data_IF_636251042033
#
_entry.id   IF_636251042033
#
_cell.length_a   1.000
_cell.length_b   1.000
_cell.length_c   1.000
_cell.angle_alpha   90.00
_cell.angle_beta   90.00
_cell.angle_gamma   90.00
#
_symmetry.space_group_name_H-M   'P 1'
#
loop_
_entity.id
_entity.type
_entity.pdbx_description
1 polymer ?
#
# COMPACT_ATOMS: atom_id res chain seq x y z
N UNK A 1 -2.95 52.72 35.97
CA UNK A 1 -1.51 52.49 36.59
C UNK A 1 -1.03 50.74 35.96
N UNK A 2 -0.72 50.57 35.17
CA UNK A 2 0.49 50.63 34.98
C UNK A 2 1.21 49.57 36.06
N UNK A 3 2.01 48.17 35.49
CA UNK A 3 2.48 47.61 34.29
C UNK A 3 3.71 46.76 34.80
N UNK A 4 4.11 46.03 33.58
CA UNK A 4 4.70 44.48 34.06
C UNK A 4 4.45 43.50 33.69
N UNK A 5 4.17 42.84 32.20
CA UNK A 5 5.55 42.87 31.85
C UNK A 5 6.51 41.96 31.80
N UNK A 6 6.70 40.65 31.57
CA UNK A 6 7.24 40.07 31.43
C UNK A 6 7.76 39.39 29.72
N UNK A 7 8.78 39.55 29.07
CA UNK A 7 9.50 39.38 27.98
C UNK A 7 10.52 38.29 27.87
N UNK A 8 10.25 37.35 26.73
CA UNK A 8 11.58 36.55 26.59
C UNK A 8 10.90 36.49 24.82
N UNK A 9 11.36 37.19 23.83
CA UNK A 9 13.11 37.26 23.28
C UNK A 9 13.23 36.14 22.42
N UNK A 10 12.70 36.18 21.02
CA UNK A 10 13.40 36.58 20.16
C UNK A 10 14.58 35.02 19.56
N UNK A 11 14.18 34.41 18.84
CA UNK A 11 15.10 34.03 17.35
C UNK A 11 13.95 34.03 16.20
N UNK A 12 13.91 34.44 15.14
CA UNK A 12 14.93 35.03 14.63
C UNK A 12 15.64 34.13 13.20
N UNK A 13 14.70 33.94 11.97
CA UNK A 13 15.56 33.58 10.63
C UNK A 13 14.11 33.73 9.91
N UNK A 14 14.39 34.93 9.05
CA UNK A 14 13.62 35.70 8.12
C UNK A 14 14.93 35.42 6.94
N UNK A 15 14.54 33.99 6.01
CA UNK A 15 15.30 33.99 5.05
C UNK A 15 14.67 35.09 3.73
N UNK A 16 15.06 35.58 3.94
CA UNK A 16 15.04 36.75 2.32
C UNK A 16 16.14 36.21 1.46
N UNK A 17 15.57 35.32 0.85
CA UNK A 17 16.19 35.03 -0.52
C UNK A 17 16.38 35.96 -1.59
N UNK A 18 17.46 37.47 -1.44
CA UNK A 18 16.76 37.82 -2.92
C UNK A 18 17.69 37.53 -3.93
N UNK A 19 17.23 36.76 -5.27
CA UNK A 19 17.88 35.44 -6.01
C UNK A 19 17.37 36.93 -6.99
N UNK A 20 18.85 37.32 -7.63
CA UNK A 20 18.94 38.46 -8.35
C UNK A 20 19.37 37.39 -9.79
N UNK A 21 17.78 37.41 -10.88
CA UNK A 21 17.93 36.78 -12.14
C UNK A 21 18.46 37.83 -13.12
N UNK A 22 19.55 37.15 -13.32
CA UNK A 22 20.09 38.01 -14.44
C UNK A 22 19.78 36.79 -16.14
N UNK A 23 18.66 37.92 -16.30
CA UNK A 23 18.44 37.67 -17.79
C UNK A 23 18.89 37.21 -19.51
N UNK A 24 19.26 35.95 -19.65
CA UNK A 24 20.22 35.93 -20.40
C UNK A 24 19.04 35.63 -21.61
N UNK A 25 19.04 36.78 -22.55
CA UNK A 25 18.32 36.17 -23.75
C UNK A 25 18.76 35.17 -24.49
N UNK A 26 18.24 34.23 -24.83
CA UNK A 26 18.43 33.58 -25.55
C UNK A 26 17.12 33.04 -26.73
N UNK A 27 17.06 33.25 -27.78
CA UNK A 27 15.54 32.79 -28.75
C UNK A 27 15.81 31.40 -28.72
N UNK A 28 14.64 31.11 -28.12
CA UNK A 28 14.00 29.82 -28.18
C UNK A 28 13.03 29.10 -27.17
N UNK A 29 11.83 28.81 -27.26
CA UNK A 29 10.92 28.46 -26.41
C UNK A 29 10.70 28.65 -24.78
N UNK A 30 9.85 29.69 -25.19
CA UNK A 30 9.36 29.71 -23.34
C UNK A 30 9.88 29.07 -22.29
N UNK A 31 10.12 29.96 -21.47
CA UNK A 31 10.45 30.06 -20.18
C UNK A 31 9.63 30.63 -19.50
N UNK A 32 8.40 29.70 -18.89
CA UNK A 32 7.48 30.85 -17.91
C UNK A 32 7.77 31.15 -16.89
N UNK A 33 8.27 32.57 -16.69
CA UNK A 33 8.85 32.47 -14.80
C UNK A 33 7.71 32.45 -14.05
N UNK A 34 8.29 31.46 -13.15
CA UNK A 34 7.72 31.35 -11.51
C UNK A 34 6.78 31.91 -11.16
N UNK A 35 5.78 32.56 -10.85
CA UNK A 35 5.32 33.38 -9.74
C UNK A 35 5.30 32.76 -8.64
N UNK A 36 6.02 32.58 -7.58
CA UNK A 36 6.08 32.26 -6.53
C UNK A 36 5.05 32.79 -6.45
N UNK A 37 3.38 32.58 -6.24
CA UNK A 37 2.61 33.00 -5.24
C UNK A 37 2.27 32.50 -4.24
N UNK A 38 2.05 33.59 -3.07
CA UNK A 38 1.29 33.50 -1.53
C UNK A 38 1.33 31.91 -1.52
N UNK A 39 1.63 31.11 -0.75
CA UNK A 39 0.75 29.63 -0.23
C UNK A 39 -0.61 29.99 -0.36
N UNK A 40 -1.82 29.64 -0.75
CA UNK A 40 -2.83 29.25 -0.46
C UNK A 40 -3.49 28.60 0.34
N UNK A 41 -3.44 28.80 1.85
CA UNK A 41 -4.12 28.13 3.04
C UNK A 41 -5.40 27.35 2.60
N UNK A 42 -5.54 27.37 1.33
CA UNK A 42 -6.88 26.31 0.88
C UNK A 42 -6.99 24.96 0.57
N UNK A 43 -7.46 24.37 0.97
CA UNK A 43 -7.49 22.98 1.02
C UNK A 43 -6.88 22.47 -0.62
N UNK A 44 -6.06 21.60 -0.31
CA UNK A 44 -5.71 21.19 -2.40
C UNK A 44 -6.41 20.44 -2.19
N UNK A 45 -7.85 20.17 -3.21
CA UNK A 45 -8.84 18.94 -3.55
C UNK A 45 -8.06 18.69 -5.09
N UNK A 46 -8.13 17.57 -5.24
CA UNK A 46 -8.10 16.54 -6.05
C UNK A 46 -9.29 16.18 -6.80
N UNK A 47 -9.68 16.44 -7.75
CA UNK A 47 -10.41 15.39 -8.50
C UNK A 47 -10.69 14.22 -9.31
N UNK A 48 -10.69 13.02 -8.84
CA UNK A 48 -10.40 12.07 -9.44
C UNK A 48 -8.98 11.21 -9.20
N UNK A 49 -8.15 11.52 -9.60
CA UNK A 49 -6.66 11.54 -9.71
C UNK A 49 -5.61 12.45 -9.27
N UNK A 50 -4.63 11.55 -8.43
CA UNK A 50 -3.52 12.74 -8.11
C UNK A 50 -2.29 11.72 -8.60
N UNK A 51 -1.29 12.19 -8.54
CA UNK A 51 -0.65 11.73 -9.16
C UNK A 51 1.14 12.47 -9.58
N UNK A 52 1.97 11.42 -8.88
CA UNK A 52 3.43 11.97 -8.27
C UNK A 52 4.18 11.51 -9.56
N UNK A 53 5.18 12.13 -9.94
CA UNK A 53 5.57 11.83 -11.09
C UNK A 53 7.22 12.13 -10.70
N UNK A 54 8.33 11.59 -11.01
CA UNK A 54 9.48 11.70 -11.17
C UNK A 54 10.12 12.82 -12.33
N UNK A 55 11.40 12.83 -12.21
CA UNK A 55 11.81 13.63 -13.14
C UNK A 55 12.02 12.96 -14.83
N UNK A 56 12.28 12.00 -14.80
CA UNK A 56 11.76 11.18 -16.00
C UNK A 56 10.41 11.14 -16.59
N UNK A 57 9.80 10.99 -15.65
CA UNK A 57 8.45 10.92 -16.00
C UNK A 57 7.59 9.47 -15.61
N UNK A 58 8.26 9.08 -14.61
CA UNK A 58 7.97 7.85 -14.22
C UNK A 58 6.66 8.18 -13.10
N UNK A 59 5.53 7.44 -13.25
CA UNK A 59 4.81 7.23 -11.97
C UNK A 59 5.26 7.01 -10.69
N UNK A 60 5.88 7.28 -9.80
CA UNK A 60 5.77 7.35 -8.59
C UNK A 60 5.00 6.74 -7.09
N UNK A 61 3.64 7.57 -7.44
CA UNK A 61 2.79 7.45 -6.55
C UNK A 61 1.34 7.75 -7.39
N UNK A 62 0.22 7.01 -7.36
CA UNK A 62 -1.24 7.13 -7.83
C UNK A 62 -2.05 7.46 -6.64
N UNK A 63 -2.72 8.40 -6.03
CA UNK A 63 -4.26 8.53 -5.92
C UNK A 63 -5.42 8.39 -6.97
N UNK A 64 -6.06 7.38 -7.24
CA UNK A 64 -7.52 6.99 -7.75
C UNK A 64 -8.48 6.81 -7.10
N UNK A 65 -9.66 7.15 -7.74
CA UNK A 65 -11.23 6.90 -7.09
C UNK A 65 -12.09 5.48 -7.58
N UNK A 66 -10.97 5.10 -8.62
CA UNK A 66 -11.29 3.77 -9.02
C UNK A 66 -9.93 2.72 -9.73
N UNK A 67 -10.23 1.48 -9.94
CA UNK A 67 -9.08 0.39 -9.80
C UNK A 67 -8.23 1.19 -11.12
N UNK A 68 -7.28 1.61 -11.31
CA UNK A 68 -6.36 1.90 -12.07
C UNK A 68 -6.28 0.45 -13.43
N UNK A 69 -5.60 0.77 -14.47
CA UNK A 69 -4.30 0.28 -14.77
C UNK A 69 -2.74 0.00 -14.22
N UNK A 70 -1.64 -0.92 -14.00
CA UNK A 70 -0.61 -1.43 -13.32
C UNK A 70 0.55 -2.07 -14.18
N UNK A 71 1.64 -1.62 -13.91
CA UNK A 71 2.51 -2.21 -14.66
C UNK A 71 3.31 -3.20 -13.71
N UNK A 72 3.32 -4.49 -14.05
CA UNK A 72 4.47 -5.74 -13.54
C UNK A 72 5.08 -5.55 -14.30
N UNK A 73 6.84 -6.34 -14.28
CA UNK A 73 7.62 -6.52 -14.91
C UNK A 73 7.94 -5.89 -16.30
N UNK A 74 7.50 -4.72 -16.40
CA UNK A 74 7.27 -3.85 -17.49
C UNK A 74 5.93 -3.79 -18.62
N UNK A 75 4.98 -4.64 -18.27
CA UNK A 75 3.96 -5.02 -18.89
C UNK A 75 2.75 -4.65 -17.77
N UNK A 76 1.98 -3.59 -18.78
CA UNK A 76 0.76 -3.20 -18.29
C UNK A 76 -0.36 -4.08 -18.39
N UNK A 77 -0.66 -4.37 -16.98
CA UNK A 77 -2.55 -4.89 -16.75
C UNK A 77 -3.29 -4.09 -16.67
N UNK A 78 -4.52 -4.00 -17.80
CA UNK A 78 -5.70 -3.23 -17.86
C UNK A 78 -6.30 -3.72 -16.53
N UNK A 79 -7.28 -2.34 -15.81
CA UNK A 79 -8.22 -2.54 -14.53
C UNK A 79 -8.96 -3.58 -14.45
N UNK A 80 -9.36 -4.15 -16.09
CA UNK A 80 -10.48 -4.88 -15.93
C UNK A 80 -9.68 -6.44 -16.06
N UNK A 81 -8.21 -6.72 -16.05
CA UNK A 81 -7.88 -7.97 -15.69
C UNK A 81 -7.67 -7.82 -14.52
N UNK A 82 -6.93 -7.04 -13.93
CA UNK A 82 -6.65 -7.36 -12.32
C UNK A 82 -8.31 -7.51 -11.53
N UNK A 83 -7.07 -8.91 -10.40
CA UNK A 83 -8.20 -8.42 -9.11
C UNK A 83 -8.48 -7.41 -8.20
N UNK A 84 -9.20 -7.62 -7.28
CA UNK A 84 -9.37 -6.48 -6.79
C UNK A 84 -10.59 -6.27 -6.63
N UNK A 85 -11.10 -5.27 -5.48
CA UNK A 85 -12.60 -4.86 -5.83
C UNK A 85 -12.80 -3.59 -6.35
N UNK A 86 -14.07 -2.83 -6.60
CA UNK A 86 -14.32 -1.70 -7.06
C UNK A 86 -14.01 -0.57 -6.18
N UNK A 87 -13.08 0.90 -5.90
CA UNK A 87 -12.84 1.66 -4.51
C UNK A 87 -11.74 2.70 -4.85
N UNK A 88 -11.23 3.02 -4.09
CA UNK A 88 -10.47 4.01 -4.45
C UNK A 88 -9.08 3.35 -4.39
N UNK A 89 -7.98 3.87 -4.55
CA UNK A 89 -6.65 3.32 -4.54
C UNK A 89 -5.48 4.28 -4.76
N UNK A 90 -4.69 3.98 -3.65
CA UNK A 90 -3.36 4.40 -3.39
C UNK A 90 -2.41 3.54 -3.82
N UNK A 91 -1.97 3.81 -5.09
CA UNK A 91 -0.47 2.78 -5.57
C UNK A 91 0.89 3.22 -4.89
N UNK A 92 2.20 2.52 -4.75
CA UNK A 92 3.27 2.63 -4.50
C UNK A 92 4.04 2.03 -6.37
N UNK A 93 5.02 2.68 -6.60
CA UNK A 93 5.49 2.04 -7.78
C UNK A 93 7.26 2.34 -7.46
N UNK A 94 8.30 1.54 -8.29
CA UNK A 94 9.55 1.63 -8.02
C UNK A 94 10.09 3.07 -9.61
N UNK A 95 11.09 2.94 -9.21
CA UNK A 95 11.69 3.46 -10.42
C UNK A 95 11.38 3.37 -12.51
N UNK A 96 11.26 2.21 -12.13
CA UNK A 96 10.92 1.74 -13.47
C UNK A 96 9.47 1.58 -13.61
N UNK A 97 8.82 2.27 -12.92
CA UNK A 97 7.03 2.25 -12.99
C UNK A 97 6.35 1.22 -12.57
N UNK A 98 7.30 0.43 -11.86
CA UNK A 98 6.54 -1.21 -11.65
C UNK A 98 5.71 -1.10 -10.56
N UNK A 99 4.24 -1.68 -9.85
CA UNK A 99 3.92 -1.17 -8.56
C UNK A 99 4.65 -2.08 -7.60
N UNK A 100 4.33 -2.18 -6.24
CA UNK A 100 5.04 -2.63 -5.50
C UNK A 100 3.74 -2.46 -4.29
N UNK A 101 2.62 -2.75 -4.81
CA UNK A 101 1.68 -2.72 -4.01
C UNK A 101 0.69 -1.03 -3.40
N UNK A 102 -0.08 -1.27 -2.95
CA UNK A 102 -0.97 -0.22 -2.37
C UNK A 102 -1.98 -0.38 -1.13
N UNK A 103 -2.88 0.94 -1.58
CA UNK A 103 -3.72 1.19 -0.22
C UNK A 103 -5.04 1.12 -1.01
N UNK A 104 -6.13 0.07 -0.71
CA UNK A 104 -7.42 -0.16 -0.71
C UNK A 104 -8.32 0.36 -0.20
N UNK A 105 -8.93 1.25 -0.19
CA UNK A 105 -10.43 1.27 0.03
C UNK A 105 -11.86 1.15 -0.68
N UNK A 106 -12.74 -0.12 -0.76
CA UNK A 106 -13.82 -0.02 -0.87
C UNK A 106 -14.69 -0.75 0.04
N UNK A 107 -15.98 -0.32 -0.39
CA UNK A 107 -17.45 -1.03 0.16
C UNK A 107 -17.47 -1.79 1.60
N UNK A 108 -16.75 -3.04 1.03
CA UNK A 108 -16.73 -4.06 1.81
C UNK A 108 -15.23 -4.43 2.58
N UNK A 109 -14.32 -3.39 2.35
CA UNK A 109 -13.22 -3.64 3.06
C UNK A 109 -12.22 -2.79 2.55
N UNK A 110 -10.96 -2.96 3.30
CA UNK A 110 -9.31 -1.96 2.97
C UNK A 110 -8.35 -2.96 3.29
N UNK A 111 -7.65 -2.80 2.45
CA UNK A 111 -6.50 -3.32 2.58
C UNK A 111 -5.08 -2.62 2.11
N UNK A 112 -3.83 -2.92 2.95
CA UNK A 112 -2.50 -2.57 2.33
C UNK A 112 -2.00 -3.73 2.41
N UNK A 113 -1.30 -3.52 0.89
CA UNK A 113 -0.64 -4.75 0.15
C UNK A 113 0.84 -4.28 -0.13
N UNK A 114 1.83 -4.97 0.08
CA UNK A 114 3.16 -4.62 -0.61
C UNK A 114 3.62 -5.77 -1.49
N UNK A 115 4.04 -5.96 -2.63
CA UNK A 115 4.25 -6.68 -3.78
C UNK A 115 5.89 -6.97 -3.82
N UNK A 116 6.19 -8.35 -4.21
CA UNK A 116 7.25 -8.74 -5.12
C UNK A 116 7.37 -8.63 -6.48
N UNK A 117 8.80 -8.03 -7.17
CA UNK A 117 8.77 -7.81 -8.38
C UNK A 117 7.86 -8.63 -9.65
N UNK A 118 7.34 -9.70 -9.36
CA UNK A 118 5.93 -10.65 -10.18
C UNK A 118 5.21 -11.28 -9.53
N UNK A 119 4.80 -10.63 -7.96
CA UNK A 119 3.12 -10.91 -7.52
C UNK A 119 3.01 -10.31 -6.00
N UNK A 120 2.27 -11.14 -5.48
CA UNK A 120 2.05 -10.69 -3.94
C UNK A 120 3.20 -10.74 -2.83
N UNK A 121 3.07 -10.07 -2.01
CA UNK A 121 4.26 -10.39 -0.76
C UNK A 121 3.40 -10.43 0.15
N UNK A 122 2.33 -9.31 0.84
CA UNK A 122 2.09 -9.32 2.36
C UNK A 122 1.13 -8.77 2.00
N UNK A 123 -0.31 -8.92 2.55
CA UNK A 123 -1.45 -7.83 2.56
C UNK A 123 -1.97 -8.17 3.86
N UNK A 124 -2.67 -7.23 4.40
CA UNK A 124 -2.99 -6.66 5.23
C UNK A 124 -4.43 -6.05 5.32
N UNK A 125 -5.50 -6.79 5.68
CA UNK A 125 -6.67 -6.47 5.23
C UNK A 125 -7.89 -6.69 6.33
N UNK A 126 -8.81 -5.57 6.32
CA UNK A 126 -10.06 -5.32 6.89
C UNK A 126 -11.24 -5.92 5.86
N UNK A 127 -12.04 -6.88 6.11
CA UNK A 127 -13.32 -7.25 4.90
C UNK A 127 -14.78 -7.40 5.95
N UNK A 128 -15.74 -6.90 5.46
CA UNK A 128 -16.66 -7.08 5.88
C UNK A 128 -17.75 -7.25 4.78
N UNK A 129 -18.52 -8.33 4.47
CA UNK A 129 -19.26 -9.05 3.73
C UNK A 129 -20.30 -10.12 4.68
N UNK A 130 -21.69 -8.83 3.82
CA UNK A 130 -23.19 -9.60 4.71
C UNK A 130 -23.27 -9.52 6.16
N UNK A 131 -22.53 -10.84 6.89
CA UNK A 131 -22.54 -10.80 8.31
C UNK A 131 -21.31 -11.58 8.99
N UNK A 132 -20.34 -11.79 7.75
CA UNK A 132 -18.97 -11.73 8.02
C UNK A 132 -18.02 -10.92 7.66
N UNK A 133 -17.07 -10.63 9.02
CA UNK A 133 -16.17 -9.69 9.35
C UNK A 133 -14.74 -10.59 9.60
N UNK A 134 -14.02 -9.87 9.01
CA UNK A 134 -12.54 -9.94 10.26
C UNK A 134 -11.27 -9.15 9.72
N UNK A 135 -10.04 -9.49 10.06
CA UNK A 135 -9.21 -8.60 9.98
C UNK A 135 -8.21 -9.99 9.81
N UNK A 136 -6.97 -9.52 8.30
CA UNK A 136 -5.97 -10.68 8.49
C UNK A 136 -4.90 -10.39 8.33
N UNK A 137 -4.04 -11.02 8.42
CA UNK A 137 -2.59 -10.82 7.82
C UNK A 137 -1.91 -12.25 6.75
N UNK A 138 -1.80 -11.79 5.82
CA UNK A 138 -0.89 -12.90 5.07
C UNK A 138 0.21 -12.26 4.70
N UNK A 139 0.87 -13.46 4.57
CA UNK A 139 2.26 -13.43 4.14
C UNK A 139 2.90 -14.75 2.93
N UNK A 140 3.06 -14.63 1.64
CA UNK A 140 3.25 -15.40 0.78
C UNK A 140 4.98 -15.65 0.65
N UNK A 141 5.04 -16.89 0.20
CA UNK A 141 7.11 -17.23 -0.19
C UNK A 141 6.73 -16.64 -1.20
N UNK A 142 8.42 -16.33 -1.40
CA UNK A 142 8.71 -15.57 -2.43
C UNK A 142 9.08 -16.83 -3.13
N UNK A 143 8.93 -17.22 -4.78
CA UNK A 143 9.69 -17.85 -5.72
C UNK A 143 11.08 -17.16 -6.25
N UNK A 144 11.26 -17.49 -7.08
CA UNK A 144 12.20 -17.05 -8.13
C UNK A 144 11.71 -15.40 -8.25
N UNK A 145 12.39 -14.13 -8.25
CA UNK A 145 12.09 -12.91 -8.62
C UNK A 145 12.26 -12.87 -10.13
N UNK A 146 12.80 -13.69 -10.87
CA UNK A 146 13.32 -13.44 -12.22
C UNK A 146 11.69 -14.25 -13.14
N UNK A 147 11.16 -14.86 -12.54
CA UNK A 147 10.10 -15.74 -13.15
C UNK A 147 9.06 -15.07 -13.78
N UNK A 148 8.32 -15.03 -14.86
CA UNK A 148 7.66 -13.74 -15.40
C UNK A 148 6.43 -13.97 -14.19
N UNK A 149 5.86 -12.76 -14.79
CA UNK A 149 4.29 -12.52 -13.77
C UNK A 149 3.46 -13.16 -13.95
N UNK A 150 2.97 -14.38 -14.97
CA UNK A 150 2.25 -15.17 -15.43
C UNK A 150 2.59 -16.42 -15.27
N UNK A 151 3.42 -16.91 -14.58
CA UNK A 151 3.77 -18.06 -14.18
C UNK A 151 4.72 -18.52 -12.80
N UNK A 152 4.83 -17.10 -12.24
CA UNK A 152 4.91 -16.62 -10.97
C UNK A 152 3.81 -17.41 -9.54
N UNK A 153 4.29 -18.16 -8.78
CA UNK A 153 3.75 -18.98 -8.01
C UNK A 153 3.97 -18.01 -6.47
N UNK A 154 3.12 -17.78 -5.87
CA UNK A 154 2.90 -17.22 -3.99
C UNK A 154 2.32 -17.82 -3.33
N UNK A 155 2.61 -18.99 -3.11
CA UNK A 155 2.32 -19.88 -2.15
C UNK A 155 1.94 -19.02 -0.80
N UNK A 156 0.35 -19.38 -0.10
CA UNK A 156 0.43 -18.94 1.73
C UNK A 156 2.05 -19.63 2.01
N UNK A 157 2.45 -18.56 3.13
CA UNK A 157 3.13 -18.70 3.99
C UNK A 157 2.96 -18.85 5.15
N UNK A 158 2.03 -17.53 5.93
CA UNK A 158 1.43 -17.62 7.02
C UNK A 158 0.55 -17.04 6.73
N UNK A 159 -0.56 -16.99 7.90
CA UNK A 159 -2.42 -16.64 7.83
C UNK A 159 -2.34 -16.42 9.02
N UNK A 160 -2.40 -15.05 9.52
CA UNK A 160 -3.04 -14.96 10.88
C UNK A 160 -4.58 -13.99 10.59
N UNK A 161 -4.94 -14.19 11.43
CA UNK A 161 -6.77 -13.60 11.21
C UNK A 161 -7.17 -13.82 12.37
N UNK A 162 -8.35 -12.53 12.94
CA UNK A 162 -9.77 -12.54 13.40
C UNK A 162 -10.76 -12.67 12.69
N UNK A 163 -12.02 -13.55 13.05
CA UNK A 163 -12.96 -12.82 11.92
C UNK A 163 -14.15 -13.77 12.84
N UNK A 164 -15.22 -13.36 12.52
CA UNK A 164 -16.59 -13.62 13.83
C UNK A 164 -17.29 -15.08 12.96
N UNK A 165 -17.00 -15.26 12.67
CA UNK A 165 -17.22 -16.75 12.24
C UNK A 165 -16.68 -18.00 12.76
N UNK A 166 -14.99 -17.72 12.56
CA UNK A 166 -13.77 -19.13 12.81
C UNK A 166 -12.95 -18.56 13.86
N UNK A 167 -13.14 -17.34 14.43
CA UNK A 167 -12.42 -16.88 15.90
C UNK A 167 -11.21 -16.16 15.38
N UNK A 168 -10.16 -16.40 16.44
CA UNK A 168 -8.98 -15.91 15.95
C UNK A 168 -8.08 -17.40 15.33
N UNK A 169 -7.13 -16.85 14.77
CA UNK A 169 -5.81 -18.01 14.04
C UNK A 169 -4.46 -17.59 13.90
N UNK A 170 -3.75 -18.39 13.77
CA UNK A 170 -2.63 -18.19 13.14
C UNK A 170 -2.38 -19.57 12.19
N UNK A 171 -2.10 -19.73 10.67
CA UNK A 171 -1.74 -20.59 10.30
C UNK A 171 -0.73 -20.34 9.42
N UNK A 172 0.40 -21.52 9.63
CA UNK A 172 1.86 -21.71 9.34
C UNK A 172 1.58 -22.75 8.02
N UNK A 173 2.74 -22.53 7.20
CA UNK A 173 2.15 -23.10 5.99
C UNK A 173 3.50 -23.79 4.95
N UNK A 174 3.71 -25.08 4.89
CA UNK A 174 5.23 -25.22 4.26
C UNK A 174 5.34 -24.50 2.91
N UNK A 175 6.89 -24.64 2.17
CA UNK A 175 6.97 -23.86 1.17
C UNK A 175 5.86 -24.16 0.29
N UNK A 176 5.10 -25.44 0.05
CA UNK A 176 4.05 -25.51 -0.95
C UNK A 176 2.93 -24.56 -0.88
N UNK A 177 2.52 -24.22 0.45
CA UNK A 177 1.55 -23.47 0.97
C UNK A 177 0.72 -24.30 1.66
N UNK A 178 0.86 -25.54 2.00
CA UNK A 178 0.49 -26.52 2.77
C UNK A 178 0.51 -26.55 4.67
N UNK A 179 -0.83 -26.19 5.18
CA UNK A 179 -0.88 -25.39 6.53
C UNK A 179 -0.26 -26.86 6.99
N UNK A 180 0.83 -26.63 7.99
CA UNK A 180 1.85 -27.59 8.84
C UNK A 180 1.19 -27.38 10.57
N UNK A 181 0.67 -25.96 10.85
CA UNK A 181 0.60 -25.94 12.46
C UNK A 181 -0.31 -24.73 11.94
N UNK A 182 -1.16 -24.92 13.26
CA UNK A 182 -2.77 -24.12 13.80
C UNK A 182 -2.37 -24.01 14.98
N UNK A 183 -2.74 -22.48 15.45
CA UNK A 183 -3.19 -22.08 16.58
C UNK A 183 -4.48 -21.20 16.46
N UNK A 184 -5.64 -21.89 16.87
CA UNK A 184 -6.17 -21.49 16.79
C UNK A 184 -7.46 -20.86 18.59
N UNK A 185 -7.89 -20.00 18.25
CA UNK A 185 -9.32 -19.67 19.90
C UNK A 185 -10.48 -19.61 18.56
N UNK A 186 -11.15 -20.77 18.91
CA UNK A 186 -13.04 -20.67 18.42
C UNK A 186 -13.45 -19.78 19.14
N UNK A 187 -14.75 -19.41 18.58
CA UNK A 187 -15.66 -18.55 18.58
C UNK A 187 -16.28 -18.61 20.33
N UNK A 188 -16.69 -19.85 20.76
CA UNK A 188 -16.74 -20.37 22.01
C UNK A 188 -15.48 -20.04 23.14
N UNK A 189 -14.38 -19.43 22.83
CA UNK A 189 -12.99 -19.30 23.68
C UNK A 189 -12.46 -20.45 23.62
N UNK A 190 -12.88 -21.81 22.83
CA UNK A 190 -11.98 -23.01 23.42
C UNK A 190 -10.81 -22.72 22.36
N UNK A 191 -9.90 -22.51 22.97
CA UNK A 191 -8.39 -22.68 22.36
C UNK A 191 -7.66 -24.40 21.49
N UNK A 192 -6.97 -23.96 20.32
CA UNK A 192 -6.25 -25.74 19.93
C UNK A 192 -4.84 -25.39 19.83
N UNK A 193 -4.24 -26.32 19.40
CA UNK A 193 -3.10 -25.84 18.59
C UNK A 193 -2.99 -27.42 17.89
N UNK A 194 -2.90 -27.61 16.98
CA UNK A 194 -2.56 -28.77 15.90
C UNK A 194 -2.00 -28.34 14.63
N UNK A 195 -0.70 -29.81 14.85
CA UNK A 195 0.29 -30.35 14.16
C UNK A 195 -0.52 -31.54 13.15
N UNK A 196 -0.42 -30.51 11.64
CA UNK A 196 -0.69 -31.51 10.60
C UNK A 196 0.05 -31.84 8.98
N UNK A 197 0.05 -32.84 8.97
CA UNK A 197 0.74 -33.76 8.06
C UNK A 197 1.00 -33.36 6.51
N UNK A 198 0.98 -33.74 5.31
CA UNK A 198 1.23 -33.39 4.39
C UNK A 198 -0.11 -33.51 3.56
N UNK A 199 -1.06 -34.32 3.83
CA UNK A 199 -2.59 -34.13 3.21
C UNK A 199 -3.37 -33.38 4.13
N UNK A 200 -2.49 -32.80 5.25
CA UNK A 200 -3.44 -31.93 5.92
C UNK A 200 -4.09 -32.66 7.39
N UNK A 201 -3.96 -33.86 7.25
CA UNK A 201 -4.66 -34.80 8.16
C UNK A 201 -3.99 -34.50 9.75
N UNK A 202 -4.96 -34.16 10.65
CA UNK A 202 -4.29 -33.79 12.22
C UNK A 202 -3.27 -34.88 12.49
N UNK A 203 -1.98 -34.61 12.49
CA UNK A 203 -1.11 -35.60 13.69
C UNK A 203 -1.16 -35.41 15.15
N UNK A 204 -1.16 -34.00 15.65
CA UNK A 204 -1.04 -33.79 16.89
C UNK A 204 -2.05 -32.75 17.15
N UNK A 205 -2.71 -32.91 18.44
CA UNK A 205 -3.52 -31.56 19.09
C UNK A 205 -3.29 -31.79 20.44
N UNK A 206 -3.84 -30.07 20.55
CA UNK A 206 -3.79 -29.72 22.03
C UNK A 206 -5.10 -29.31 22.35
#
# INVERSE_FOLDING_TARGET
MEDQQESHGTTGRRSIAIGTVAAVAGVGAGIAAAQIGKADDGESTAEGSFKVIDRRGRQRFLLETSKPPIILGGKTYPAAERNGPDGSYLLFNDQNGDEKGGIIAAADGAAITLDYPNGDAIHLQAEWRDKTGGASLFMRHMGDPATPVEEAKHPMGLRLFADTENGTGLTLCDPQGRPRIQLRVAMDGTPSIAILDEQGAVVKQL
#
